data_IF_464795191688
#
_entry.id   IF_464795191688
#
_cell.length_a   1.000
_cell.length_b   1.000
_cell.length_c   1.000
_cell.angle_alpha   90.00
_cell.angle_beta   90.00
_cell.angle_gamma   90.00
#
_symmetry.space_group_name_H-M   'P 1'
#
loop_
_entity.id
_entity.type
_entity.pdbx_description
1 polymer ?
#
# COMPACT_ATOMS: atom_id res chain seq x y z
N UNK A 1 -11.32 -15.55 1.12
CA UNK A 1 -10.09 -14.14 1.00
C UNK A 1 -10.94 -14.36 -0.31
N UNK A 2 -11.40 -12.90 -0.86
CA UNK A 2 -11.60 -12.69 -1.93
C UNK A 2 -10.48 -11.66 -2.93
N UNK A 3 -9.71 -12.66 -3.33
CA UNK A 3 -8.55 -12.21 -4.11
C UNK A 3 -8.66 -11.26 -5.28
N UNK A 4 -7.94 -10.75 -5.51
CA UNK A 4 -7.87 -9.26 -6.75
C UNK A 4 -8.98 -8.45 -6.94
N UNK A 5 -9.56 -7.85 -5.62
CA UNK A 5 -10.77 -7.13 -5.36
C UNK A 5 -10.46 -6.50 -4.28
N UNK A 6 -11.02 -5.15 -3.81
CA UNK A 6 -10.90 -4.35 -2.90
C UNK A 6 -11.82 -5.09 -2.08
N UNK A 7 -11.28 -4.71 -0.41
CA UNK A 7 -12.16 -5.44 0.60
C UNK A 7 -13.61 -4.33 0.64
N UNK A 8 -14.96 -5.33 0.95
CA UNK A 8 -15.55 -4.68 1.63
C UNK A 8 -16.10 -4.54 2.86
N UNK A 9 -15.34 -4.49 3.75
CA UNK A 9 -15.05 -4.68 5.34
C UNK A 9 -16.63 -5.55 5.62
N UNK A 10 -16.75 -6.97 4.77
CA UNK A 10 -17.90 -7.50 5.35
C UNK A 10 -17.70 -8.40 6.46
N UNK A 11 -16.20 -8.69 6.88
CA UNK A 11 -15.97 -9.29 8.21
C UNK A 11 -15.17 -8.29 9.17
N UNK A 12 -15.47 -6.89 9.09
CA UNK A 12 -15.07 -5.83 9.96
C UNK A 12 -13.84 -4.90 9.47
N UNK A 13 -13.91 -4.28 9.86
CA UNK A 13 -12.62 -2.94 9.55
C UNK A 13 -11.03 -3.48 9.58
N UNK A 14 -10.55 -3.42 8.34
CA UNK A 14 -9.25 -3.71 8.35
C UNK A 14 -8.40 -3.40 9.64
N UNK A 15 -7.95 -3.68 10.09
CA UNK A 15 -6.90 -3.30 11.81
C UNK A 15 -5.36 -3.85 11.80
N UNK A 16 -4.43 -3.09 11.79
CA UNK A 16 -2.69 -3.61 12.17
C UNK A 16 -3.07 -3.82 13.74
N UNK A 17 -3.09 -4.93 13.91
CA UNK A 17 -2.55 -5.19 15.45
C UNK A 17 -1.68 -5.96 15.35
N UNK A 18 -1.55 -6.16 17.11
CA UNK A 18 -0.31 -7.18 17.58
C UNK A 18 -1.15 -7.52 18.77
N UNK A 19 -0.10 -8.89 19.53
CA UNK A 19 -0.83 -8.87 20.62
C UNK A 19 -1.30 -10.71 20.38
N UNK A 20 -1.59 -11.26 21.63
CA UNK A 20 -2.42 -12.71 21.24
C UNK A 20 -3.79 -12.54 21.03
N UNK A 21 -4.23 -14.00 20.49
CA UNK A 21 -5.56 -13.72 20.19
C UNK A 21 -6.43 -13.28 21.02
N UNK A 22 -7.73 -12.66 21.29
CA UNK A 22 -8.40 -12.33 22.07
C UNK A 22 -7.77 -10.97 23.27
N UNK A 23 -6.28 -10.64 23.16
CA UNK A 23 -5.67 -9.92 23.55
C UNK A 23 -5.22 -8.45 22.67
N UNK A 24 -5.42 -8.42 21.17
CA UNK A 24 -5.29 -7.77 20.60
C UNK A 24 -5.50 -6.43 20.87
N UNK A 25 -3.53 -5.31 20.54
CA UNK A 25 -3.73 -3.80 20.47
C UNK A 25 -4.24 -3.53 19.52
N UNK A 26 -4.91 -2.90 18.56
CA UNK A 26 -4.88 -1.95 17.24
C UNK A 26 -4.28 -0.86 17.41
N UNK A 27 -3.15 -0.78 16.40
CA UNK A 27 -2.25 0.05 15.99
C UNK A 27 -2.70 1.15 15.35
N UNK A 28 -3.35 0.47 14.33
CA UNK A 28 -4.15 1.77 13.06
C UNK A 28 -5.07 0.81 12.31
N UNK A 29 -6.36 1.68 12.48
CA UNK A 29 -7.30 1.32 11.39
C UNK A 29 -7.00 2.03 10.26
N UNK A 30 -7.59 1.19 8.91
CA UNK A 30 -7.17 1.64 7.79
C UNK A 30 -8.26 2.34 7.52
N UNK A 31 -8.71 3.13 6.26
CA UNK A 31 -9.48 4.12 5.83
C UNK A 31 -10.86 2.37 5.47
N UNK A 32 -12.32 3.48 5.79
CA UNK A 32 -13.28 2.58 6.08
C UNK A 32 -13.55 2.02 4.06
N UNK A 33 -13.73 1.20 4.18
CA UNK A 33 -13.88 -0.16 2.63
C UNK A 33 -14.68 1.01 1.71
N UNK A 34 -15.31 1.93 1.83
CA UNK A 34 -16.44 2.55 1.45
C UNK A 34 -15.74 3.69 0.85
N UNK A 35 -14.37 3.96 1.47
CA UNK A 35 -13.45 5.04 0.75
C UNK A 35 -12.38 4.39 -0.10
N UNK A 36 -12.50 3.25 -0.36
CA UNK A 36 -11.36 2.77 -0.95
C UNK A 36 -11.30 3.23 -2.50
N UNK A 37 -12.36 3.25 -3.33
CA UNK A 37 -12.52 3.65 -4.26
C UNK A 37 -11.68 5.04 -4.79
N UNK A 38 -12.30 6.02 -3.80
CA UNK A 38 -11.53 7.52 -4.16
C UNK A 38 -10.39 7.52 -3.45
N UNK A 39 -10.00 6.83 -2.12
CA UNK A 39 -8.27 6.61 -2.06
C UNK A 39 -7.26 6.31 -2.87
N UNK A 40 -7.63 4.98 -3.39
CA UNK A 40 -7.18 4.36 -4.64
C UNK A 40 -7.33 5.17 -6.01
N UNK A 41 -7.74 6.03 -6.40
CA UNK A 41 -8.12 6.75 -7.77
C UNK A 41 -7.03 8.06 -7.30
N UNK A 42 -6.79 8.47 -6.01
CA UNK A 42 -6.20 9.62 -5.86
C UNK A 42 -4.62 8.61 -5.69
N UNK A 43 -4.27 8.16 -5.18
CA UNK A 43 -2.96 7.34 -5.10
C UNK A 43 -2.30 6.97 -6.36
N UNK A 44 -3.10 6.73 -7.38
CA UNK A 44 -2.88 5.78 -8.71
C UNK A 44 -2.72 7.00 -9.40
N UNK A 45 -3.72 8.33 -9.81
CA UNK A 45 -3.74 9.56 -10.29
C UNK A 45 -2.03 9.79 -9.63
N UNK A 46 -1.83 10.35 -8.30
CA UNK A 46 -0.52 10.71 -8.25
C UNK A 46 0.21 9.55 -8.60
N UNK A 47 0.52 8.46 -8.57
CA UNK A 47 1.78 7.82 -8.40
C UNK A 47 1.84 7.24 -9.94
N UNK A 48 0.84 8.02 -10.95
CA UNK A 48 1.65 7.78 -12.33
C UNK A 48 1.49 9.30 -12.91
N UNK A 49 0.82 10.09 -12.34
CA UNK A 49 1.63 11.35 -12.26
C UNK A 49 3.41 12.03 -11.92
N UNK A 50 3.96 13.29 -12.64
CA UNK A 50 5.27 14.03 -12.01
C UNK A 50 5.12 14.48 -11.44
N UNK A 51 6.38 14.91 -10.44
CA UNK A 51 5.79 16.01 -9.27
C UNK A 51 7.43 16.05 -9.11
N UNK A 52 8.15 17.32 -8.38
CA UNK A 52 9.36 17.57 -8.46
C UNK A 52 9.99 16.90 -7.03
N UNK A 53 9.17 15.65 -6.12
CA UNK A 53 9.60 15.07 -5.59
C UNK A 53 11.11 14.22 -5.98
N UNK A 54 11.78 13.81 -5.05
CA UNK A 54 13.55 13.06 -4.89
C UNK A 54 12.46 11.83 -5.39
N UNK A 55 12.71 11.12 -6.72
CA UNK A 55 12.28 9.23 -6.89
C UNK A 55 12.70 8.25 -6.15
N UNK A 56 13.74 8.61 -5.03
CA UNK A 56 13.45 7.93 -3.77
C UNK A 56 12.99 7.80 -2.59
N UNK A 57 12.78 9.48 -2.44
CA UNK A 57 11.40 9.97 -1.80
C UNK A 57 10.79 9.33 -2.13
N UNK A 58 9.73 9.61 -3.50
CA UNK A 58 8.72 9.09 -4.19
C UNK A 58 8.67 7.68 -4.02
N UNK A 59 9.78 6.66 -3.85
CA UNK A 59 9.30 5.29 -3.63
C UNK A 59 8.76 4.74 -2.16
N UNK A 60 9.59 5.69 -1.00
CA UNK A 60 8.98 5.50 0.35
C UNK A 60 7.76 5.87 0.29
N UNK A 61 7.01 7.34 -0.16
CA UNK A 61 5.84 7.27 -0.09
C UNK A 61 5.09 6.90 -0.74
N UNK A 62 5.52 6.14 -2.02
CA UNK A 62 4.28 5.07 -2.62
C UNK A 62 4.50 3.44 -2.24
N UNK A 63 5.01 3.22 -1.05
CA UNK A 63 5.15 1.90 -0.13
C UNK A 63 4.06 2.70 0.87
N UNK A 64 4.72 3.36 1.59
CA UNK A 64 3.82 4.20 2.89
C UNK A 64 1.98 4.60 2.31
N UNK A 65 2.07 5.23 1.39
CA UNK A 65 0.63 5.38 0.97
C UNK A 65 -0.37 3.86 0.98
N UNK A 66 0.47 3.21 0.23
CA UNK A 66 -0.56 1.95 -0.31
C UNK A 66 -0.80 1.37 0.99
N UNK A 67 -0.06 1.21 1.91
CA UNK A 67 0.18 0.55 3.17
C UNK A 67 -0.92 1.03 4.13
N UNK A 68 -1.23 2.73 3.93
CA UNK A 68 -2.15 3.11 5.01
C UNK A 68 -3.52 2.52 4.58
N UNK A 69 -3.68 2.74 2.93
CA UNK A 69 -4.76 2.53 2.51
C UNK A 69 -4.96 1.02 2.68
N UNK A 70 -4.53 0.07 2.88
CA UNK A 70 -4.60 -0.89 2.66
C UNK A 70 -5.88 -1.79 2.19
N UNK A 71 -6.08 -1.93 0.48
CA UNK A 71 -7.31 -1.69 -0.46
C UNK A 71 -7.07 -3.93 0.04
N UNK A 72 -6.53 -4.48 0.31
CA UNK A 72 -6.67 -5.94 -0.38
C UNK A 72 -7.36 -6.56 1.19
N UNK A 73 -8.33 -7.80 1.69
CA UNK A 73 -8.09 -8.31 2.83
C UNK A 73 -6.64 -9.44 2.91
N UNK A 74 -5.70 -9.70 2.07
CA UNK A 74 -4.49 -9.99 2.46
C UNK A 74 -3.27 -9.51 0.95
N UNK A 75 -2.35 -9.65 1.51
CA UNK A 75 -1.40 -8.80 0.30
C UNK A 75 -0.76 -7.60 0.53
N UNK A 76 -1.51 -6.83 1.45
CA UNK A 76 -1.49 -5.11 0.87
C UNK A 76 0.94 -4.96 1.21
N UNK A 77 1.03 -5.86 1.94
CA UNK A 77 2.32 -5.66 2.19
C UNK A 77 3.32 -6.02 0.81
N UNK A 78 3.12 -7.40 0.46
CA UNK A 78 3.46 -7.79 -0.71
C UNK A 78 3.67 -7.02 -1.75
N UNK A 79 2.16 -6.11 -1.97
CA UNK A 79 2.03 -5.09 -3.28
C UNK A 79 2.62 -3.41 -3.07
N UNK A 80 2.73 -3.49 -1.81
CA UNK A 80 3.65 -1.79 -1.40
C UNK A 80 4.83 -2.17 -1.49
N UNK A 81 5.61 -3.11 -1.48
CA UNK A 81 6.83 -3.52 -1.94
C UNK A 81 7.34 -3.47 -3.42
N UNK A 82 6.51 -4.15 -4.19
CA UNK A 82 5.92 -4.53 -5.55
C UNK A 82 6.25 -3.06 -5.96
N UNK A 83 5.18 -2.06 -6.01
CA UNK A 83 5.37 -0.90 -5.96
C UNK A 83 6.33 -0.13 -5.78
N UNK A 84 7.23 0.16 -4.38
CA UNK A 84 8.14 0.77 -3.86
C UNK A 84 9.47 0.31 -5.29
N UNK A 85 10.12 -0.66 -5.34
CA UNK A 85 10.79 -1.67 -5.89
C UNK A 85 10.46 -1.22 -7.34
N UNK A 86 8.85 -1.12 -7.62
CA UNK A 86 8.96 -0.39 -9.08
C UNK A 86 9.35 0.73 -9.38
N UNK A 87 9.22 2.22 -8.68
CA UNK A 87 9.31 3.31 -8.28
C UNK A 87 11.14 2.79 -8.53
N UNK A 88 11.52 2.61 -7.51
CA UNK A 88 12.71 2.46 -7.04
C UNK A 88 13.44 1.99 -9.05
N UNK A 89 13.53 0.85 -9.37
CA UNK A 89 13.81 1.01 -10.66
C UNK A 89 13.85 2.07 -12.10
N UNK A 90 12.38 3.02 -11.46
CA UNK A 90 11.86 3.74 -12.42
C UNK A 90 13.10 4.92 -12.17
N UNK A 91 13.39 5.45 -10.75
CA UNK A 91 14.35 6.11 -10.73
C UNK A 91 15.99 6.11 -10.90
N UNK A 92 16.35 5.35 -11.14
CA UNK A 92 17.26 4.77 -12.11
C UNK A 92 17.27 4.30 -13.47
N UNK A 93 16.10 4.89 -14.20
CA UNK A 93 16.11 4.84 -15.24
C UNK A 93 16.74 2.97 -15.95
N UNK A 94 16.69 1.88 -14.99
CA UNK A 94 16.83 0.64 -15.32
C UNK A 94 16.14 -0.21 -15.48
N UNK A 95 15.77 -1.15 -16.16
CA UNK A 95 15.32 -2.29 -16.63
C UNK A 95 15.40 -3.22 -15.19
N UNK A 96 16.39 -3.35 -15.00
CA UNK A 96 17.10 -4.13 -13.46
C UNK A 96 16.65 -3.53 -11.92
N UNK A 97 16.21 -4.39 -11.27
CA UNK A 97 15.95 -4.46 -10.35
C UNK A 97 17.04 -4.70 -9.23
N UNK A 98 17.97 -3.64 -8.56
CA UNK A 98 19.21 -3.72 -7.74
C UNK A 98 18.29 -3.98 -5.96
N UNK A 99 17.21 -3.02 -6.16
CA UNK A 99 16.98 -3.25 -4.83
C UNK A 99 16.18 -4.12 -4.28
N UNK A 100 15.54 -4.81 -3.24
CA UNK A 100 14.91 -5.35 -2.76
C UNK A 100 14.72 -5.14 -0.90
N UNK A 101 13.23 -4.95 -1.54
CA UNK A 101 12.30 -4.41 -0.22
C UNK A 101 12.17 -5.76 0.15
N UNK A 102 12.06 -6.15 1.30
CA UNK A 102 11.56 -7.55 2.23
C UNK A 102 10.22 -7.20 3.20
#
# INVERSE_FOLDING_TARGET
>A
IAVGRWRDDAKGPMQVVSGALGRELVHFEAPAAKRLKKEMTLFLKWFNGTDDTDPVLRAGLAHLWLVTIHPFEDGNGRIARAIADMALARSEQSPQRFYSMS
#
